data_IF_017253081127
#
_entry.id   IF_017253081127
#
_cell.length_a   1.000
_cell.length_b   1.000
_cell.length_c   1.000
_cell.angle_alpha   90.00
_cell.angle_beta   90.00
_cell.angle_gamma   90.00
#
_symmetry.space_group_name_H-M   'P 1'
#
loop_
_entity.id
_entity.type
_entity.pdbx_description
1 polymer ?
#
# COMPACT_ATOMS: atom_id res chain seq x y z
N UNK A 1 -6.99 3.36 -7.01
CA UNK A 1 -7.09 1.86 -6.23
C UNK A 1 -7.60 1.89 -5.09
N UNK A 2 -8.84 1.63 -4.03
CA UNK A 2 -8.67 1.47 -2.47
C UNK A 2 -7.87 0.41 -2.17
N UNK A 3 -7.32 1.04 -0.93
CA UNK A 3 -6.43 -0.25 -0.36
C UNK A 3 -7.09 -0.21 0.98
N UNK A 4 -7.81 0.41 1.46
CA UNK A 4 -8.77 0.59 2.79
C UNK A 4 -9.72 1.19 2.54
N UNK A 5 -10.88 0.39 2.78
CA UNK A 5 -12.39 1.18 2.61
C UNK A 5 -12.67 2.48 3.95
N UNK A 6 -12.11 1.14 5.34
CA UNK A 6 -12.62 2.63 6.26
C UNK A 6 -11.56 1.80 7.42
N UNK A 7 -10.56 2.88 8.53
CA UNK A 7 -9.68 2.03 9.12
C UNK A 7 -10.37 1.74 10.31
N UNK A 8 -11.91 2.41 10.69
CA UNK A 8 -12.83 1.85 11.74
C UNK A 8 -12.00 2.82 13.26
N UNK A 9 -11.60 4.18 12.83
CA UNK A 9 -10.96 4.55 14.24
C UNK A 9 -12.04 5.73 14.65
N UNK A 10 -11.88 5.76 16.16
CA UNK A 10 -13.05 6.51 16.52
C UNK A 10 -13.10 8.15 16.32
N UNK A 11 -13.67 8.58 15.89
CA UNK A 11 -14.11 9.89 15.67
C UNK A 11 -14.17 10.52 14.37
N UNK A 12 -14.54 11.92 14.44
CA UNK A 12 -14.94 12.69 13.07
C UNK A 12 -13.34 13.35 12.59
N UNK A 13 -12.96 13.55 11.35
CA UNK A 13 -12.06 14.07 10.73
C UNK A 13 -12.61 15.38 10.21
N UNK A 14 -13.72 15.03 9.43
CA UNK A 14 -14.57 16.24 8.70
C UNK A 14 -15.20 16.42 9.18
N UNK A 15 -16.54 17.61 8.57
CA UNK A 15 -17.53 18.57 9.12
C UNK A 15 -16.86 19.66 9.77
N UNK A 16 -18.09 20.52 10.72
CA UNK A 16 -17.72 21.74 11.28
C UNK A 16 -17.51 21.59 12.82
N UNK A 17 -17.40 20.40 13.20
CA UNK A 17 -16.49 20.22 14.57
C UNK A 17 -15.83 18.54 14.70
N UNK A 18 -14.70 18.57 13.89
CA UNK A 18 -14.16 17.50 13.45
C UNK A 18 -13.35 17.11 15.32
N UNK A 19 -13.56 15.77 15.84
CA UNK A 19 -12.63 14.98 17.10
C UNK A 19 -11.70 14.89 16.63
N UNK A 20 -11.19 14.43 16.11
CA UNK A 20 -9.70 13.87 15.32
C UNK A 20 -9.14 14.33 14.31
N UNK A 21 -8.12 14.83 14.40
CA UNK A 21 -7.10 14.74 12.80
C UNK A 21 -6.27 13.59 12.59
N UNK A 22 -6.73 13.34 11.39
CA UNK A 22 -5.43 11.87 10.51
C UNK A 22 -5.11 12.64 9.89
N UNK A 23 -3.21 12.33 9.83
CA UNK A 23 -2.23 12.73 9.13
C UNK A 23 -1.84 11.10 8.68
N UNK A 24 -0.96 10.91 7.55
CA UNK A 24 -0.02 9.76 7.24
C UNK A 24 1.30 10.00 6.67
N UNK A 25 1.64 9.37 7.81
CA UNK A 25 3.21 9.26 8.06
C UNK A 25 4.39 8.41 7.32
N UNK A 26 5.31 8.38 7.25
CA UNK A 26 6.19 7.03 6.90
C UNK A 26 5.78 6.46 5.22
N UNK A 27 5.34 7.40 4.58
CA UNK A 27 4.76 7.00 3.18
C UNK A 27 5.68 7.24 2.36
N UNK A 28 7.26 6.06 2.37
CA UNK A 28 7.90 5.75 1.49
C UNK A 28 7.73 5.83 -0.05
N UNK A 29 8.25 6.65 -1.06
CA UNK A 29 7.87 6.57 -2.78
C UNK A 29 5.89 7.02 -2.57
N UNK A 30 5.59 7.56 -1.42
CA UNK A 30 4.18 8.18 -1.24
C UNK A 30 2.99 7.30 -2.05
N UNK A 31 3.26 6.27 -2.20
CA UNK A 31 2.49 4.81 -2.58
C UNK A 31 0.62 5.64 -2.31
N UNK A 32 0.50 5.79 -0.85
CA UNK A 32 -0.43 5.89 -0.36
C UNK A 32 -1.29 7.42 -0.67
N UNK A 33 -2.68 7.33 -0.56
CA UNK A 33 -2.99 8.67 -0.18
C UNK A 33 -4.25 8.46 0.90
N UNK A 34 -4.20 9.50 1.92
CA UNK A 34 -5.21 9.48 2.91
C UNK A 34 -6.53 10.21 2.33
N UNK A 35 -7.56 9.70 2.41
CA UNK A 35 -9.11 10.63 2.47
C UNK A 35 -9.24 10.47 4.25
N UNK A 36 -9.19 11.39 4.91
CA UNK A 36 -8.92 11.65 5.74
C UNK A 36 -10.48 11.65 6.47
N UNK A 37 -11.42 12.35 6.12
CA UNK A 37 -13.03 12.68 6.03
C UNK A 37 -13.54 10.77 6.18
N UNK A 38 -13.55 10.24 5.08
CA UNK A 38 -14.31 8.64 4.88
C UNK A 38 -13.33 7.63 5.43
N UNK A 39 -11.51 8.38 6.36
CA UNK A 39 -10.84 6.87 6.76
C UNK A 39 -10.41 5.92 5.21
N UNK A 40 -10.39 6.66 4.76
CA UNK A 40 -9.89 5.72 3.24
C UNK A 40 -8.58 5.72 2.98
N UNK A 41 -7.81 5.04 2.23
CA UNK A 41 -6.54 4.58 1.97
C UNK A 41 -6.32 4.12 0.45
N UNK A 42 -6.50 5.23 -0.47
CA UNK A 42 -5.81 4.87 -2.06
C UNK A 42 -4.48 4.20 -2.67
N UNK A 43 -4.26 3.77 -3.11
CA UNK A 43 -3.08 3.48 -4.16
C UNK A 43 -2.50 4.80 -5.38
N UNK A 44 -1.84 5.19 -4.65
CA UNK A 44 -1.23 6.31 -5.75
C UNK A 44 -0.06 5.66 -6.60
N UNK A 45 -1.22 5.22 -7.61
CA UNK A 45 0.19 4.86 -8.72
C UNK A 45 -0.41 5.41 -10.45
N UNK A 46 -0.36 6.61 -10.27
CA UNK A 46 -0.64 7.65 -11.41
C UNK A 46 0.70 7.73 -11.88
N UNK A 47 1.07 7.14 -13.49
CA UNK A 47 2.18 7.25 -14.00
C UNK A 47 3.32 6.48 -13.19
N UNK A 48 2.87 4.98 -12.66
CA UNK A 48 4.01 3.89 -12.23
C UNK A 48 2.93 2.71 -11.67
N UNK A 49 3.68 2.03 -12.33
CA UNK A 49 3.25 0.58 -11.64
C UNK A 49 3.73 -0.18 -10.26
N UNK A 50 3.03 -0.80 -9.52
CA UNK A 50 2.89 -1.29 -8.19
C UNK A 50 3.45 -2.76 -8.62
N UNK A 51 4.47 -2.92 -9.13
CA UNK A 51 5.00 -4.80 -9.18
C UNK A 51 5.80 -4.94 -8.00
N UNK A 52 5.67 -6.58 -7.60
CA UNK A 52 6.30 -7.35 -7.19
C UNK A 52 7.83 -7.84 -7.53
N UNK A 53 7.83 -8.20 -8.62
CA UNK A 53 8.59 -8.97 -8.78
C UNK A 53 9.98 -7.52 -9.08
N UNK A 54 11.28 -8.51 -9.42
CA UNK A 54 12.42 -8.01 -9.40
C UNK A 54 12.38 -7.00 -10.99
N UNK A 55 12.61 -6.09 -11.44
CA UNK A 55 14.04 -5.39 -10.61
C UNK A 55 13.13 -4.80 -9.47
N UNK A 56 11.63 -4.14 -9.35
CA UNK A 56 11.60 -3.30 -8.06
C UNK A 56 11.31 -3.86 -7.16
N UNK A 57 10.40 -5.51 -7.08
CA UNK A 57 10.52 -6.07 -6.01
C UNK A 57 10.04 -5.45 -4.29
N UNK A 58 8.64 -4.84 -5.17
CA UNK A 58 7.63 -4.22 -3.51
C UNK A 58 6.70 -5.47 -2.96
N UNK A 59 7.27 -5.95 -2.29
CA UNK A 59 6.69 -7.04 -1.80
C UNK A 59 5.31 -6.49 -0.63
N UNK A 60 5.77 -5.35 0.28
CA UNK A 60 4.65 -4.64 1.29
C UNK A 60 4.93 -3.12 1.44
N UNK A 61 3.89 -2.39 1.34
CA UNK A 61 4.24 -0.86 1.54
C UNK A 61 3.82 -0.55 2.98
N UNK A 62 4.39 -0.32 4.03
CA UNK A 62 3.88 0.15 5.25
C UNK A 62 3.89 1.09 5.70
N UNK A 63 2.21 1.90 6.03
CA UNK A 63 2.55 3.26 6.68
C UNK A 63 2.01 3.97 8.02
N UNK A 64 2.25 4.47 8.27
CA UNK A 64 1.29 5.01 9.78
C UNK A 64 0.16 5.90 9.96
N UNK A 65 -0.74 5.58 10.02
CA UNK A 65 -1.61 6.49 10.39
C UNK A 65 -2.38 7.37 11.29
N UNK A 66 -1.18 8.89 11.85
CA UNK A 66 -1.55 9.32 13.01
C UNK A 66 -2.46 9.95 13.08
N UNK A 67 -3.25 9.46 14.42
CA UNK A 67 -4.65 10.16 14.72
C UNK A 67 -4.32 11.62 16.09
N UNK A 68 -4.64 12.16 15.83
CA UNK A 68 -4.47 13.33 16.93
C UNK A 68 -6.21 13.71 17.87
N UNK A 69 -6.30 13.25 18.70
CA UNK A 69 -7.47 14.01 19.42
C UNK A 69 -7.62 15.04 19.90
N UNK A 70 -8.24 15.93 19.42
CA UNK A 70 -8.67 17.81 19.02
C UNK A 70 -8.85 18.04 20.63
N UNK A 71 -9.77 17.14 21.52
CA UNK A 71 -10.09 17.31 22.78
C UNK A 71 -8.86 17.38 23.75
N UNK A 72 -8.67 16.36 24.02
CA UNK A 72 -7.20 16.25 24.70
C UNK A 72 -6.24 15.88 24.74
N UNK A 73 -5.81 16.25 23.17
CA UNK A 73 -4.45 16.41 22.46
C UNK A 73 -3.63 15.51 22.96
N UNK A 74 -3.82 14.22 22.84
CA UNK A 74 -3.49 12.54 22.19
C UNK A 74 -3.30 12.17 20.73
N UNK A 75 -2.17 11.56 20.97
CA UNK A 75 -1.75 11.54 19.28
C UNK A 75 -1.27 9.52 19.42
N UNK A 76 -2.10 9.01 18.64
CA UNK A 76 -2.06 7.72 18.40
C UNK A 76 -1.69 7.21 16.72
N UNK A 77 -0.75 6.30 17.25
CA UNK A 77 -0.08 5.82 15.69
C UNK A 77 -0.86 4.49 15.11
N UNK A 78 -1.64 4.24 13.97
CA UNK A 78 -1.94 2.81 13.78
C UNK A 78 -1.42 2.71 12.36
N UNK A 79 -0.61 1.76 12.47
CA UNK A 79 0.42 0.53 11.27
C UNK A 79 -0.74 0.52 10.49
N UNK A 80 -0.44 0.43 9.00
CA UNK A 80 -0.96 -0.18 8.18
C UNK A 80 0.05 -1.23 7.07
N UNK A 81 -0.21 -1.94 7.10
CA UNK A 81 0.71 -2.97 6.35
C UNK A 81 -0.17 -3.40 5.03
N UNK A 82 0.03 -3.12 3.86
CA UNK A 82 -0.37 -3.63 2.66
C UNK A 82 0.21 -4.43 2.46
N UNK A 83 -0.35 -5.68 2.58
CA UNK A 83 1.01 -6.36 1.12
C UNK A 83 0.37 -6.86 0.07
N UNK A 84 1.20 -6.78 -0.76
CA UNK A 84 1.20 -6.84 -2.27
C UNK A 84 1.23 -8.44 -3.07
N UNK A 85 0.57 -8.82 -3.81
CA UNK A 85 0.11 -10.21 -3.68
C UNK A 85 0.77 -10.22 -5.44
N UNK A 86 0.93 -11.64 -5.62
CA UNK A 86 2.12 -11.81 -6.14
C UNK A 86 0.63 -12.33 -7.73
N UNK A 87 1.15 -11.54 -8.94
CA UNK A 87 0.07 -12.47 -9.99
C UNK A 87 1.37 -12.80 -10.72
N UNK A 88 0.75 -14.24 -11.58
CA UNK A 88 1.66 -14.42 -13.10
C UNK A 88 1.19 -14.01 -14.15
N UNK A 89 1.80 -12.89 -13.85
CA UNK A 89 2.05 -11.58 -15.35
C UNK A 89 3.41 -12.15 -16.32
N UNK A 90 4.13 -12.44 -15.26
CA UNK A 90 5.17 -13.12 -16.22
C UNK A 90 4.92 -14.38 -16.99
N UNK A 91 5.73 -14.37 -18.08
CA UNK A 91 5.92 -15.64 -18.73
C UNK A 91 6.79 -16.16 -18.63
N UNK A 92 7.19 -17.85 -18.72
CA UNK A 92 8.30 -18.58 -18.93
C UNK A 92 9.63 -17.90 -19.79
N UNK A 93 10.92 -17.89 -19.16
CA UNK A 93 11.73 -17.21 -20.13
C UNK A 93 12.53 -18.73 -20.66
N UNK A 94 12.92 -19.39 -21.51
CA UNK A 94 14.13 -20.09 -22.12
C UNK A 94 14.93 -19.76 -21.82
N UNK A 95 16.16 -20.64 -21.21
CA UNK A 95 17.35 -19.89 -21.38
C UNK A 95 18.27 -20.44 -22.34
N UNK A 96 17.75 -20.94 -23.44
CA UNK A 96 18.01 -20.74 -24.62
C UNK A 96 16.81 -21.24 -25.87
N UNK A 97 16.93 -20.80 -26.77
CA UNK A 97 16.00 -20.84 -27.95
C UNK A 97 16.05 -22.43 -28.35
N UNK A 98 17.13 -23.30 -28.12
CA UNK A 98 17.05 -24.76 -28.13
C UNK A 98 17.82 -25.85 -27.61
N UNK A 99 17.43 -26.74 -26.94
CA UNK A 99 17.86 -27.70 -26.55
C UNK A 99 18.21 -28.86 -26.79
N UNK A 100 19.44 -29.77 -27.50
CA UNK A 100 19.92 -30.42 -27.62
C UNK A 100 20.43 -31.71 -26.37
N UNK A 101 20.54 -33.07 -26.38
CA UNK A 101 20.81 -33.99 -26.21
C UNK A 101 20.86 -35.30 -26.98
N UNK A 102 22.17 -35.98 -26.63
CA UNK A 102 22.15 -37.36 -27.04
C UNK A 102 22.21 -38.61 -26.51
N UNK A 103 21.32 -39.97 -26.47
CA UNK A 103 21.00 -40.79 -26.03
C UNK A 103 21.42 -41.96 -26.63
N UNK A 104 21.86 -43.10 -25.83
CA UNK A 104 22.87 -44.17 -26.16
C UNK A 104 21.61 -44.99 -26.18
N UNK A 105 21.64 -46.61 -27.28
CA UNK A 105 20.00 -46.96 -27.69
C UNK A 105 20.71 -47.82 -26.60
#
# INVERSE_FOLDING_TARGET
TILVDSMLIKGTAGGSDPTIELTLKDNTDYWVILDPINQRLYLNSTGRVLDRDPPVSIQSIVVQVQCINRKVGTVIYHEVRIVVRDRNDNSPQFQQEQYYVAVNE
#
